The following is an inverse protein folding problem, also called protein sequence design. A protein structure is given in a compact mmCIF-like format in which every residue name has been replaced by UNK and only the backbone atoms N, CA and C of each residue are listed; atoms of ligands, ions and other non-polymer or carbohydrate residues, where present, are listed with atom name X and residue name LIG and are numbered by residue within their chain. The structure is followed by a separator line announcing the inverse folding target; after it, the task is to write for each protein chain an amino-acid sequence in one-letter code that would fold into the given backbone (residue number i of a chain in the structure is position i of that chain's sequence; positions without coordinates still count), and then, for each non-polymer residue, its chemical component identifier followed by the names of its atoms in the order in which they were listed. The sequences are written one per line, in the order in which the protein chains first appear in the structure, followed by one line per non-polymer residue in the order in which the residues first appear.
data_IF_638717881524
#
_entry.id   IF_638717881524
#
_cell.length_a   1.000
_cell.length_b   1.000
_cell.length_c   1.000
_cell.angle_alpha   90.00
_cell.angle_beta   90.00
_cell.angle_gamma   90.00
#
_symmetry.space_group_name_H-M   'P 1'
#
loop_
_entity.id
_entity.type
_entity.pdbx_description
1 polymer ?
#
# COMPACT_ATOMS: atom_id res chain seq x y z
N UNK A 1 23.02 -1.82 2.15
CA UNK A 1 22.37 -1.45 1.21
C UNK A 1 21.25 -0.35 1.72
N UNK A 2 21.11 -0.91 3.08
CA UNK A 2 20.00 0.26 4.32
C UNK A 2 20.10 1.66 4.88
N UNK A 3 21.71 1.57 4.79
CA UNK A 3 21.96 2.55 5.89
C UNK A 3 21.90 3.72 5.45
N UNK A 4 21.89 3.80 4.23
CA UNK A 4 21.77 5.95 3.85
C UNK A 4 20.60 6.59 3.22
N UNK A 5 19.44 5.83 3.63
CA UNK A 5 17.99 7.04 3.61
C UNK A 5 18.22 7.77 4.75
N UNK A 6 17.75 9.22 4.49
CA UNK A 6 17.87 9.90 5.28
C UNK A 6 15.93 9.76 5.68
N UNK A 7 15.57 10.21 6.56
CA UNK A 7 14.17 10.38 7.19
C UNK A 7 13.18 10.73 6.04
N UNK A 8 13.79 11.95 5.34
CA UNK A 8 13.00 12.48 4.21
C UNK A 8 12.99 11.87 3.14
N UNK A 9 13.86 11.08 3.30
CA UNK A 9 14.07 10.22 1.42
C UNK A 9 13.61 9.00 1.28
N UNK A 10 12.86 8.74 -0.24
CA UNK A 10 12.10 7.32 -0.45
C UNK A 10 12.40 7.04 -1.76
N UNK A 11 12.48 5.85 -1.91
CA UNK A 11 12.15 5.09 -3.36
C UNK A 11 11.28 5.79 -4.34
N UNK A 12 10.27 6.08 -4.20
CA UNK A 12 9.18 7.06 -4.86
C UNK A 12 10.11 7.39 -6.22
N UNK A 13 10.91 8.45 -6.08
CA UNK A 13 11.77 8.92 -6.61
C UNK A 13 12.15 8.37 -7.66
N UNK A 14 12.58 6.49 -7.53
CA UNK A 14 12.91 5.97 -8.86
C UNK A 14 12.20 4.98 -9.11
N UNK A 15 10.95 4.53 -8.89
CA UNK A 15 10.01 4.17 -9.61
C UNK A 15 8.97 4.83 -10.40
N UNK A 16 8.40 6.25 -9.11
CA UNK A 16 7.51 6.50 -10.20
C UNK A 16 7.61 7.22 -11.59
N UNK A 17 8.73 7.82 -11.66
CA UNK A 17 8.67 8.71 -13.54
C UNK A 17 9.06 7.16 -14.57
N UNK A 18 9.62 6.35 -14.23
CA UNK A 18 9.22 5.25 -15.08
C UNK A 18 7.57 5.02 -15.22
N UNK A 19 7.01 4.46 -14.16
CA UNK A 19 5.33 4.04 -14.62
C UNK A 19 4.54 5.29 -14.79
N UNK A 20 5.21 6.86 -14.65
CA UNK A 20 4.41 7.85 -14.91
C UNK A 20 4.33 7.90 -16.25
N UNK A 21 5.35 7.78 -17.58
CA UNK A 21 5.82 7.68 -18.46
C UNK A 21 5.27 6.96 -19.11
N UNK A 22 4.50 5.43 -18.82
CA UNK A 22 3.99 4.49 -19.82
C UNK A 22 2.74 4.78 -19.48
N UNK A 23 2.49 4.99 -18.17
CA UNK A 23 0.99 5.29 -17.79
C UNK A 23 0.38 6.77 -17.67
N UNK A 24 0.67 7.95 -18.48
CA UNK A 24 0.56 9.50 -18.17
C UNK A 24 -0.93 9.89 -17.84
N UNK A 25 -1.74 9.25 -18.00
CA UNK A 25 -3.13 9.36 -18.03
C UNK A 25 -3.93 9.06 -16.50
N UNK A 26 -2.94 8.17 -15.85
CA UNK A 26 -3.27 8.25 -14.37
C UNK A 26 -3.31 9.08 -13.46
N UNK A 27 -3.92 9.29 -12.93
CA UNK A 27 -3.79 9.93 -11.05
C UNK A 27 -2.64 9.56 -10.22
N UNK A 28 -1.97 9.94 -9.89
CA UNK A 28 -0.95 9.83 -9.12
C UNK A 28 -1.22 10.39 -7.56
N UNK A 29 -1.75 9.53 -6.69
CA UNK A 29 -1.51 10.69 -5.54
C UNK A 29 -0.01 9.98 -4.30
N UNK A 30 0.12 11.08 -4.31
CA UNK A 30 1.71 10.87 -3.59
C UNK A 30 1.79 11.23 -1.95
N UNK A 31 1.61 10.26 -1.35
CA UNK A 31 1.08 10.52 0.67
C UNK A 31 2.03 11.40 0.71
N UNK A 32 2.97 11.74 1.70
CA UNK A 32 3.88 12.43 2.21
C UNK A 32 3.55 12.32 3.88
N UNK A 33 4.40 12.06 4.95
CA UNK A 33 4.11 12.14 6.56
C UNK A 33 4.85 13.31 7.22
N UNK A 34 5.95 14.34 6.23
CA UNK A 34 6.26 14.93 6.90
C UNK A 34 6.39 16.49 5.54
N UNK A 35 7.08 17.49 6.02
CA UNK A 35 6.78 18.44 5.55
C UNK A 35 8.26 18.57 4.47
N UNK A 36 9.29 17.92 5.31
CA UNK A 36 10.58 17.76 4.35
C UNK A 36 10.25 16.80 3.37
N UNK A 37 9.41 15.58 3.82
CA UNK A 37 9.38 14.71 2.52
C UNK A 37 8.48 15.18 1.44
N UNK A 38 7.61 15.99 1.84
CA UNK A 38 7.11 16.57 1.01
C UNK A 38 8.15 17.38 -0.24
N UNK A 39 9.19 18.32 0.66
CA UNK A 39 9.78 19.47 -0.48
C UNK A 39 10.90 18.40 -0.66
N UNK A 40 10.98 17.27 -0.27
CA UNK A 40 12.07 16.16 -1.25
C UNK A 40 11.40 15.56 -2.31
N UNK A 41 10.92 15.20 -2.31
CA UNK A 41 10.06 14.93 -3.50
C UNK A 41 9.44 16.08 -4.55
N UNK A 42 8.82 17.28 -3.81
CA UNK A 42 9.07 18.25 -4.97
C UNK A 42 10.17 18.81 -5.56
N UNK A 43 11.24 19.00 -4.71
CA UNK A 43 12.72 18.81 -5.20
C UNK A 43 12.93 18.36 -6.44
N UNK A 44 12.71 16.82 -6.25
CA UNK A 44 13.21 15.70 -6.71
C UNK A 44 12.52 15.41 -8.44
N UNK A 45 11.39 15.57 -7.84
CA UNK A 45 10.16 15.09 -9.38
C UNK A 45 9.86 16.69 -9.83
N UNK A 46 10.60 17.39 -9.80
CA UNK A 46 10.31 18.90 -10.36
C UNK A 46 9.64 18.97 -11.77
N UNK A 47 10.13 17.55 -12.44
CA UNK A 47 9.76 17.35 -14.02
C UNK A 47 8.09 18.00 -13.95
N UNK A 48 7.60 16.89 -12.78
CA UNK A 48 5.90 16.78 -12.68
C UNK A 48 5.39 17.97 -11.94
N UNK A 49 5.73 19.13 -11.62
CA UNK A 49 5.49 20.38 -11.12
C UNK A 49 4.14 20.93 -11.95
N UNK A 50 3.36 21.13 -11.72
CA UNK A 50 2.10 21.47 -12.26
C UNK A 50 1.11 20.83 -13.16
N UNK A 51 1.89 19.11 -12.86
CA UNK A 51 0.97 18.06 -13.70
C UNK A 51 0.01 18.09 -13.08
N UNK A 52 -1.23 18.38 -13.38
CA UNK A 52 -3.03 17.75 -12.52
C UNK A 52 -2.83 16.26 -12.39
N UNK A 53 -1.81 15.30 -13.04
CA UNK A 53 -2.09 13.80 -12.82
C UNK A 53 -1.10 13.71 -11.64
N UNK A 54 -0.38 14.36 -11.11
CA UNK A 54 0.49 13.87 -9.95
C UNK A 54 0.47 14.98 -8.93
N UNK A 55 -0.48 15.01 -7.91
CA UNK A 55 -0.70 15.42 -6.50
C UNK A 55 0.11 14.75 -5.44
N UNK A 56 0.91 15.69 -4.80
CA UNK A 56 1.89 15.27 -3.53
C UNK A 56 1.01 16.46 -2.52
N UNK A 57 0.61 15.44 -1.62
CA UNK A 57 -0.34 15.82 -0.35
C UNK A 57 0.46 14.69 0.85
N UNK A 58 -0.34 15.67 1.85
CA UNK A 58 0.30 15.32 3.66
C UNK A 58 -1.24 14.98 3.92
N UNK A 59 -2.70 15.09 3.51
CA UNK A 59 -3.77 14.70 3.59
C UNK A 59 -4.32 14.29 2.74
N UNK A 60 -5.59 13.36 2.41
CA UNK A 60 -6.25 12.83 1.99
C UNK A 60 -7.46 12.30 2.56
N UNK A 61 -8.66 13.30 2.41
CA UNK A 61 -9.98 12.95 3.33
C UNK A 61 -10.56 11.93 2.38
N UNK A 62 -11.06 10.57 3.10
CA UNK A 62 -11.72 9.09 3.15
C UNK A 62 -10.38 8.65 2.49
N UNK A 63 -9.17 8.03 3.00
CA UNK A 63 -8.37 7.24 2.26
C UNK A 63 -8.40 6.17 1.79
N UNK A 64 -9.84 5.00 2.79
CA UNK A 64 -9.93 3.90 2.43
C UNK A 64 -10.85 3.94 1.29
N UNK A 65 -11.47 4.95 0.87
CA UNK A 65 -11.99 4.91 -0.14
C UNK A 65 -11.78 5.24 -1.25
N UNK A 66 -10.09 5.95 -1.05
CA UNK A 66 -9.51 6.12 -2.26
C UNK A 66 -8.33 5.03 -2.44
N UNK A 67 -8.23 4.18 -1.46
CA UNK A 67 -7.09 2.55 -1.52
C UNK A 67 -8.61 1.56 -1.82
N UNK A 68 -9.78 1.72 -2.01
CA UNK A 68 -10.81 0.81 -2.34
C UNK A 68 -11.24 1.54 -4.23
N UNK A 69 -10.49 2.24 -4.83
CA UNK A 69 -10.91 2.55 -5.86
C UNK A 69 -9.49 2.66 -6.72
N UNK A 70 -8.42 2.78 -6.07
CA UNK A 70 -7.09 3.12 -6.59
C UNK A 70 -6.69 1.61 -7.66
N UNK A 71 -5.81 1.64 -8.57
CA UNK A 71 -5.37 0.76 -9.23
C UNK A 71 -4.43 -0.16 -8.88
N UNK A 72 -3.84 0.49 -7.98
CA UNK A 72 -2.77 0.16 -7.09
C UNK A 72 -1.92 0.51 -6.40
N UNK A 73 -1.77 0.38 -4.82
CA UNK A 73 -1.03 0.84 -4.03
C UNK A 73 0.11 0.68 -3.32
N UNK A 74 1.15 1.47 -3.39
CA UNK A 74 2.59 1.34 -2.94
C UNK A 74 3.08 1.80 -2.11
N UNK A 75 3.96 1.59 -0.88
CA UNK A 75 4.04 1.98 0.61
C UNK A 75 4.99 1.55 0.67
N UNK A 76 6.42 1.95 1.31
CA UNK A 76 7.03 1.92 2.32
C UNK A 76 6.45 1.36 4.21
N UNK A 77 5.31 1.55 4.49
CA UNK A 77 5.12 1.53 5.19
C UNK A 77 3.75 0.48 5.43
N UNK A 78 3.68 -0.62 6.07
CA UNK A 78 2.73 -2.04 6.07
C UNK A 78 1.36 -1.55 6.40
N UNK A 79 0.87 -0.36 7.34
CA UNK A 79 -0.74 -0.21 7.15
C UNK A 79 -1.25 0.09 6.03
N UNK A 80 -1.01 1.23 5.02
CA UNK A 80 -2.34 1.40 4.22
C UNK A 80 -1.82 0.58 2.78
N UNK A 81 -1.05 -0.59 3.15
CA UNK A 81 -0.68 -2.13 1.83
C UNK A 81 -1.28 -2.93 2.45
N UNK A 82 -1.68 -3.16 3.55
CA UNK A 82 -2.64 -4.18 4.47
C UNK A 82 -4.12 -4.03 4.21
N UNK A 83 -4.50 -2.38 4.44
CA UNK A 83 -5.82 -1.72 4.51
C UNK A 83 -6.76 -2.52 2.93
N UNK A 84 -5.20 -1.65 2.01
CA UNK A 84 -5.75 -2.08 0.58
C UNK A 84 -6.54 -3.70 -0.24
N UNK A 85 -4.84 -4.59 0.37
CA UNK A 85 -4.74 -5.79 -0.21
C UNK A 85 -6.17 -6.36 0.27
N UNK A 86 -6.94 -6.12 2.01
CA UNK A 86 -8.03 -6.69 2.27
C UNK A 86 -9.14 -6.18 1.73
N UNK A 87 -9.30 -5.21 0.99
CA UNK A 87 -10.05 -4.76 -0.41
C UNK A 87 -9.88 -4.84 -1.73
N UNK A 88 -9.42 -6.20 -1.66
CA UNK A 88 -8.82 -6.80 -2.90
C UNK A 88 -8.04 -5.81 -3.74
N UNK A 89 -7.19 -4.71 -3.31
CA UNK A 89 -6.65 -3.93 -4.22
C UNK A 89 -5.28 -4.24 -4.57
N UNK A 90 -4.59 -4.66 -5.55
CA UNK A 90 -2.89 -4.92 -5.31
C UNK A 90 -1.91 -4.32 -4.68
N UNK A 91 -1.96 -4.56 -3.77
CA UNK A 91 -0.47 -3.66 -3.04
C UNK A 91 0.85 -4.18 -2.91
N UNK A 92 1.77 -2.99 -2.99
CA UNK A 92 2.99 -3.23 -3.03
C UNK A 92 3.91 -2.54 -1.57
N UNK A 93 4.55 -3.19 -0.82
CA UNK A 93 5.20 -2.96 0.09
C UNK A 93 6.80 -2.94 -0.30
N UNK A 94 7.39 -1.92 0.19
CA UNK A 94 8.84 -1.70 -0.35
C UNK A 94 9.39 -1.02 0.63
N UNK A 95 9.36 -2.05 1.81
CA UNK A 95 9.72 -1.76 2.95
C UNK A 95 11.40 -2.28 2.93
N UNK A 96 12.27 -1.56 3.59
CA UNK A 96 13.55 -2.45 3.35
C UNK A 96 14.09 -3.69 4.48
N UNK A 97 12.78 -3.51 5.57
CA UNK A 97 12.85 -4.71 6.72
C UNK A 97 12.66 -5.90 6.02
N UNK A 98 12.87 -6.45 7.02
CA UNK A 98 11.65 -8.26 7.13
C UNK A 98 10.35 -8.10 6.17
N UNK A 99 9.43 -8.88 5.72
CA UNK A 99 8.05 -8.61 6.06
C UNK A 99 7.61 -9.36 6.87
N UNK A 100 6.77 -8.61 7.59
CA UNK A 100 6.03 -8.69 9.19
C UNK A 100 5.18 -9.37 8.83
N UNK A 101 4.58 -10.21 10.09
CA UNK A 101 3.82 -11.35 9.96
C UNK A 101 2.81 -11.58 9.81
N UNK A 102 2.36 -9.99 9.48
CA UNK A 102 0.50 -9.73 9.47
C UNK A 102 0.69 -10.15 7.84
N UNK A 103 2.18 -9.13 7.05
CA UNK A 103 1.97 -9.25 5.37
C UNK A 103 2.02 -10.50 5.07
N UNK A 104 2.72 -11.78 5.72
CA UNK A 104 3.06 -12.29 5.26
C UNK A 104 1.69 -12.95 5.45
N UNK A 105 1.03 -13.63 6.50
CA UNK A 105 -0.11 -13.70 6.46
C UNK A 105 -1.13 -13.29 5.24
N UNK A 106 -1.15 -12.72 5.13
CA UNK A 106 -1.72 -11.86 4.19
C UNK A 106 -1.56 -12.39 2.39
N UNK A 107 -0.23 -12.44 2.34
CA UNK A 107 0.33 -13.21 1.05
C UNK A 107 0.36 -14.50 0.65
N UNK A 108 0.14 -15.50 2.30
CA UNK A 108 -0.02 -16.71 2.14
C UNK A 108 -1.84 -17.37 2.07
N UNK A 109 -2.53 -16.10 2.66
CA UNK A 109 -4.01 -16.54 1.98
C UNK A 109 -4.49 -15.59 0.94
N UNK A 110 -3.69 -15.35 -0.05
CA UNK A 110 -4.05 -15.03 -1.65
C UNK A 110 -4.83 -13.48 -1.28
N UNK A 111 -4.28 -12.84 -0.78
CA UNK A 111 -4.46 -11.22 -0.40
C UNK A 111 -4.06 -10.67 -1.68
N UNK A 112 -3.78 -10.01 -2.15
CA UNK A 112 -3.22 -9.17 -3.46
C UNK A 112 -1.95 -7.99 -2.62
N UNK A 113 -1.30 -8.53 -2.26
CA UNK A 113 -0.14 -8.27 -1.30
C UNK A 113 1.57 -8.50 -1.57
N UNK A 114 2.22 -7.70 -1.89
CA UNK A 114 3.68 -8.34 -3.04
C UNK A 114 4.06 -7.44 -1.77
N UNK A 115 5.56 -8.19 -1.16
CA UNK A 115 6.67 -7.67 -0.72
C UNK A 115 8.01 -7.24 -1.62
N UNK A 116 8.14 -6.06 -2.22
CA UNK A 116 8.81 -5.58 -3.47
C UNK A 116 10.00 -4.69 -2.77
N UNK A 117 11.38 -4.67 -2.94
CA UNK A 117 12.38 -3.54 -2.01
C UNK A 117 13.03 -3.20 -3.42
N UNK A 118 12.99 -3.30 -4.46
CA UNK A 118 13.84 -2.99 -5.65
C UNK A 118 13.30 -2.13 -6.26
N UNK A 119 13.91 -0.53 -6.71
CA UNK A 119 12.64 -0.31 -7.26
C UNK A 119 12.38 -0.87 -8.88
N UNK A 120 13.38 -1.51 -9.30
CA UNK A 120 12.84 -1.94 -10.75
C UNK A 120 12.18 -3.08 -11.13
N UNK A 121 11.93 -4.23 -10.19
CA UNK A 121 10.88 -4.83 -9.54
C UNK A 121 9.85 -4.11 -9.57
N UNK A 122 9.47 -3.22 -8.82
CA UNK A 122 8.45 -2.24 -8.36
C UNK A 122 7.72 -1.63 -9.99
N UNK A 123 8.89 -0.84 -10.59
CA UNK A 123 8.40 -0.69 -12.10
C UNK A 123 8.05 -1.77 -12.83
N UNK A 124 8.28 -2.97 -13.26
CA UNK A 124 8.20 -3.93 -13.65
C UNK A 124 6.75 -4.51 -13.54
N UNK A 125 6.40 -4.67 -11.75
CA UNK A 125 5.44 -5.21 -11.44
C UNK A 125 4.09 -4.11 -11.46
N UNK A 126 4.43 -3.20 -11.17
CA UNK A 126 3.45 -2.07 -11.36
C UNK A 126 3.06 -2.07 -13.19
N UNK A 127 3.88 -2.04 -14.03
CA UNK A 127 3.48 -1.75 -15.12
C UNK A 127 2.27 -3.11 -15.56
N UNK A 128 2.82 -4.25 -15.08
CA UNK A 128 1.49 -5.32 -15.61
C UNK A 128 0.62 -5.53 -14.56
N UNK A 129 0.37 -5.24 -13.66
CA UNK A 129 -1.05 -4.45 -12.78
C UNK A 129 -1.75 -3.79 -13.83
N UNK A 130 -0.72 -2.46 -13.79
CA UNK A 130 -1.68 -1.37 -14.70
C UNK A 130 -1.88 -1.77 -15.78
N UNK A 131 -1.83 -2.47 -16.35
CA UNK A 131 -1.88 -2.39 -18.09
C UNK A 131 -3.42 -3.36 -18.08
N UNK A 132 -3.31 -4.11 -16.64
CA UNK A 132 -4.55 -5.55 -17.06
C UNK A 132 -6.04 -4.59 -16.49
N UNK A 133 -5.49 -3.24 -16.01
CA UNK A 133 -6.85 -2.14 -15.23
C UNK A 133 -7.58 -3.12 -14.66
N UNK A 134 -7.97 -2.08 -13.73
CA UNK A 134 -9.15 -2.70 -12.69
C UNK A 134 -10.19 -3.44 -12.99
N UNK A 135 -9.90 -4.71 -12.84
CA UNK A 135 -11.29 -5.62 -13.24
C UNK A 135 -12.32 -5.00 -12.69
N UNK A 136 -13.99 -4.96 -13.62
CA UNK A 136 -14.99 -4.31 -13.52
C UNK A 136 -15.89 -5.33 -12.23
N UNK A 137 -15.13 -6.85 -11.89
CA UNK A 137 -15.59 -7.67 -11.14
C UNK A 137 -14.66 -7.38 -9.25
N UNK A 138 -13.88 -6.36 -9.41
CA UNK A 138 -13.19 -5.90 -8.07
C UNK A 138 -14.08 -5.49 -7.26
N UNK A 139 -15.42 -4.46 -8.02
CA UNK A 139 -16.00 -3.06 -7.03
C UNK A 139 -17.12 -4.33 -6.21
N UNK A 140 -17.02 -5.70 -6.01
CA UNK A 140 -17.51 -6.43 -5.71
C UNK A 140 -17.47 -6.49 -4.15
N UNK A 141 -17.96 -7.74 -3.57
CA UNK A 141 -18.10 -7.97 -1.67
C UNK A 141 -17.07 -9.37 -1.62
N UNK A 142 -16.72 -9.85 -2.60
CA UNK A 142 -15.91 -10.47 -2.56
C UNK A 142 -14.56 -10.87 -1.20
N UNK A 143 -14.27 -9.66 -1.43
CA UNK A 143 -13.23 -9.73 -0.07
C UNK A 143 -13.67 -9.84 1.85
N UNK A 144 -15.13 -9.38 1.56
CA UNK A 144 -15.51 -9.70 2.70
C UNK A 144 -15.90 -11.02 3.04
N UNK A 145 -16.84 -11.46 1.95
CA UNK A 145 -16.75 -13.29 2.40
C UNK A 145 -15.36 -13.91 2.31
N UNK A 146 -14.50 -13.29 1.95
CA UNK A 146 -13.18 -14.22 2.08
C UNK A 146 -12.35 -13.79 3.68
N UNK A 147 -13.16 -12.37 4.11
CA UNK A 147 -12.56 -12.36 5.53
C UNK A 147 -12.89 -12.91 6.20
N UNK A 148 -14.54 -12.88 6.19
CA UNK A 148 -15.55 -13.93 7.11
C UNK A 148 -14.89 -15.17 7.47
N UNK A 149 -14.49 -16.11 6.35
CA UNK A 149 -13.93 -17.42 6.74
C UNK A 149 -12.86 -17.21 7.44
N UNK A 150 -11.53 -16.03 7.99
CA UNK A 150 -10.98 -16.02 9.06
C UNK A 150 -11.43 -15.85 10.64
N UNK A 151 -10.81 -16.06 11.22
CA UNK A 151 -11.14 -15.71 12.95
C UNK A 151 -11.67 -14.45 13.17
N UNK A 152 -12.06 -13.97 14.24
CA UNK A 152 -12.16 -12.68 14.77
C UNK A 152 -11.46 -12.81 15.97
N UNK A 153 -10.00 -12.24 15.25
CA UNK A 153 -9.17 -11.94 16.74
C UNK A 153 -9.76 -11.32 17.89
N UNK A 154 -10.96 -10.12 17.84
CA UNK A 154 -11.71 -9.70 18.93
C UNK A 154 -11.85 -10.04 19.80
N UNK A 155 -12.79 -11.50 18.98
CA UNK A 155 -13.46 -12.66 20.39
C UNK A 155 -12.40 -13.48 20.68
N UNK A 156 -11.55 -13.79 20.23
CA UNK A 156 -10.12 -14.78 20.53
C UNK A 156 -9.63 -13.77 21.80
N UNK A 157 -9.29 -12.55 21.95
CA UNK A 157 -8.98 -12.58 22.49
C UNK A 157 -9.40 -11.15 24.00
N UNK A 158 -10.94 -11.14 23.40
CA UNK A 158 -11.88 -11.12 24.48
C UNK A 158 -11.95 -12.59 25.46
N UNK A 159 -11.63 -13.36 24.83
CA UNK A 159 -12.18 -14.64 25.68
C UNK A 159 -11.28 -15.71 26.35
N UNK A 160 -9.56 -14.81 25.66
CA UNK A 160 -8.64 -15.26 26.58
C UNK A 160 -8.75 -14.39 27.71
N UNK A 161 -8.98 -13.16 27.73
CA UNK A 161 -9.08 -12.59 29.01
C UNK A 161 -9.59 -12.45 29.76
N UNK A 162 -10.98 -12.66 29.05
CA UNK A 162 -11.98 -13.23 29.99
C UNK A 162 -12.35 -14.76 30.64
N UNK A 163 -11.13 -16.12 30.16
CA UNK A 163 -11.30 -16.93 30.88
C UNK A 163 -9.97 -17.06 32.12
N UNK A 164 -8.90 -15.78 31.78
CA UNK A 164 -8.07 -15.76 32.50
C UNK A 164 -8.39 -14.93 33.70
N UNK A 165 -9.53 -13.83 33.45
CA UNK A 165 -10.00 -13.38 34.53
C UNK A 165 -10.48 -14.25 35.73
N UNK A 166 -11.77 -15.28 35.15
CA UNK A 166 -12.85 -15.93 35.92
C UNK A 166 -11.99 -17.18 36.04
N UNK A 167 -10.74 -17.48 36.20
CA UNK A 167 -10.06 -18.60 36.79
C UNK A 167 -10.29 -20.49 36.01
N UNK A 168 -10.90 -20.02 34.51
CA UNK A 168 -11.65 -20.74 34.13
C UNK A 168 -10.38 -21.45 32.97
N UNK A 169 -9.70 -22.62 33.38
CA UNK A 169 -8.54 -22.95 32.35
C UNK A 169 -9.39 -23.84 30.85
#
# INVERSE_FOLDING_TARGET
FIEKLKAEETLITEFLPPIFREFPNHKYFLLVRTKKQENFLKGKLKNFSGNKNVVITRYLSNLVDLCFYGALIISGGGTIVRESSLLNVPSIEYFPGDTAPQENFLIENSFPLEHIKAPEKIIERSTEILSQKPSSDRFNLSFSEKIKNFENPNLICFDFVKKKLLGIN
#
